data_IF_231161295954
#
_entry.id   IF_231161295954
#
_cell.length_a   1.000
_cell.length_b   1.000
_cell.length_c   1.000
_cell.angle_alpha   90.00
_cell.angle_beta   90.00
_cell.angle_gamma   90.00
#
_symmetry.space_group_name_H-M   'P 1'
#
loop_
_entity.id
_entity.type
_entity.pdbx_description
1 polymer ?
#
# COMPACT_ATOMS: atom_id res chain seq x y z
N UNK A 1 -51.70 16.99 -37.76
CA UNK A 1 -50.48 15.97 -38.28
C UNK A 1 -49.61 16.44 -37.57
N UNK A 2 -49.44 16.86 -35.91
CA UNK A 2 -48.44 17.07 -34.97
C UNK A 2 -48.07 16.56 -33.89
N UNK A 3 -48.87 15.08 -33.84
CA UNK A 3 -48.62 14.58 -32.49
C UNK A 3 -47.45 13.67 -32.13
N UNK A 4 -46.52 13.49 -33.18
CA UNK A 4 -45.61 12.42 -33.29
C UNK A 4 -44.18 12.95 -32.81
N UNK A 5 -43.39 14.26 -33.24
CA UNK A 5 -42.48 14.88 -33.37
C UNK A 5 -42.62 15.05 -31.50
N UNK A 6 -43.12 15.23 -30.98
CA UNK A 6 -43.31 15.91 -29.18
C UNK A 6 -43.09 14.81 -28.49
N UNK A 7 -43.70 13.32 -28.83
CA UNK A 7 -43.51 12.35 -27.75
C UNK A 7 -41.85 12.06 -28.25
N UNK A 8 -41.59 11.69 -29.19
CA UNK A 8 -39.76 11.42 -29.73
C UNK A 8 -38.95 12.08 -29.00
N UNK A 9 -39.13 13.45 -28.82
CA UNK A 9 -38.09 14.43 -28.04
C UNK A 9 -38.15 14.17 -26.66
N UNK A 10 -39.03 13.91 -25.28
CA UNK A 10 -38.98 13.35 -24.63
C UNK A 10 -38.28 11.91 -23.83
N UNK A 11 -38.65 11.27 -25.05
CA UNK A 11 -38.20 9.84 -24.62
C UNK A 11 -36.84 9.75 -24.53
N UNK A 12 -36.28 10.58 -26.69
CA UNK A 12 -34.62 10.94 -26.16
C UNK A 12 -33.94 11.41 -25.17
N UNK A 13 -34.52 12.93 -24.54
CA UNK A 13 -34.05 13.67 -23.54
C UNK A 13 -34.52 12.95 -22.10
N UNK A 14 -34.82 11.75 -21.84
CA UNK A 14 -35.36 11.33 -20.77
C UNK A 14 -34.35 10.07 -20.70
N UNK A 15 -34.02 9.03 -21.90
CA UNK A 15 -32.83 8.28 -22.04
C UNK A 15 -31.71 8.47 -22.06
N UNK A 16 -31.04 10.00 -22.52
CA UNK A 16 -29.69 10.64 -22.01
C UNK A 16 -29.68 11.11 -20.48
N UNK A 17 -30.84 11.08 -19.63
CA UNK A 17 -30.79 11.51 -18.03
C UNK A 17 -30.81 10.17 -17.44
N UNK A 18 -30.76 9.52 -17.90
CA UNK A 18 -30.80 7.72 -17.28
C UNK A 18 -29.61 7.24 -17.49
N UNK A 19 -28.82 7.52 -19.18
CA UNK A 19 -27.31 7.33 -19.40
C UNK A 19 -26.79 8.12 -18.07
N UNK A 20 -26.55 9.78 -18.02
CA UNK A 20 -25.76 10.32 -17.24
C UNK A 20 -25.46 9.96 -15.88
N UNK A 21 -26.86 9.60 -15.56
CA UNK A 21 -27.30 9.35 -13.88
C UNK A 21 -26.77 7.93 -13.53
N UNK A 22 -27.19 7.13 -14.87
CA UNK A 22 -26.33 5.59 -14.70
C UNK A 22 -24.78 5.98 -14.34
N UNK A 23 -24.09 6.27 -15.02
CA UNK A 23 -22.86 6.78 -15.34
C UNK A 23 -22.27 7.56 -14.26
N UNK A 24 -22.86 8.55 -13.24
CA UNK A 24 -22.45 9.26 -12.46
C UNK A 24 -22.39 8.01 -11.16
N UNK A 25 -23.27 7.64 -10.84
CA UNK A 25 -23.97 6.14 -9.86
C UNK A 25 -22.27 6.00 -9.61
N UNK A 26 -22.24 5.12 -11.19
CA UNK A 26 -20.93 3.83 -11.20
C UNK A 26 -19.40 5.28 -10.74
N UNK A 27 -19.43 6.42 -11.17
CA UNK A 27 -18.17 6.86 -11.04
C UNK A 27 -17.89 7.66 -9.46
N UNK A 28 -19.29 7.87 -8.43
CA UNK A 28 -19.24 7.58 -7.21
C UNK A 28 -19.04 6.93 -6.48
N UNK A 29 -19.42 5.52 -6.73
CA UNK A 29 -19.13 4.35 -6.14
C UNK A 29 -17.84 4.09 -6.67
N UNK A 30 -16.72 4.33 -7.34
CA UNK A 30 -15.42 3.68 -7.72
C UNK A 30 -15.06 4.88 -7.06
N UNK A 31 -14.97 6.05 -6.91
CA UNK A 31 -14.42 7.06 -5.81
C UNK A 31 -14.41 6.64 -4.77
N UNK A 32 -15.71 5.93 -4.01
CA UNK A 32 -15.67 6.02 -2.78
C UNK A 32 -14.93 4.53 -2.24
N UNK A 33 -14.52 3.47 -3.68
CA UNK A 33 -14.02 2.26 -3.14
C UNK A 33 -12.91 2.67 -3.05
N UNK A 34 -11.91 3.98 -3.87
CA UNK A 34 -10.51 3.94 -3.92
C UNK A 34 -10.63 4.76 -2.23
N UNK A 35 -11.28 5.43 -2.06
CA UNK A 35 -10.93 6.69 -1.28
C UNK A 35 -10.73 5.44 0.16
N UNK A 36 -11.84 4.74 0.11
CA UNK A 36 -11.57 3.19 0.98
C UNK A 36 -10.33 2.52 1.29
N UNK A 37 -9.95 2.34 -0.34
CA UNK A 37 -8.71 1.54 -0.29
C UNK A 37 -7.59 2.22 -0.04
N UNK A 38 -7.15 3.90 -0.07
CA UNK A 38 -6.02 4.73 0.64
C UNK A 38 -6.52 4.56 1.58
N UNK A 39 -7.43 4.57 2.57
CA UNK A 39 -7.46 4.67 4.05
C UNK A 39 -7.35 2.60 4.64
N UNK A 40 -7.47 2.07 4.10
CA UNK A 40 -6.65 0.79 4.29
C UNK A 40 -5.42 1.09 4.42
N UNK A 41 -5.06 1.40 3.11
CA UNK A 41 -3.10 1.26 2.64
C UNK A 41 -2.72 2.42 4.11
N UNK A 42 -3.24 3.35 4.06
CA UNK A 42 -2.95 4.44 5.34
C UNK A 42 -2.56 3.35 6.91
N UNK A 43 -3.77 2.76 6.91
CA UNK A 43 -3.71 1.80 7.97
C UNK A 43 -2.75 0.84 8.52
N UNK A 44 -2.44 0.07 6.91
CA UNK A 44 -1.53 -0.79 7.11
C UNK A 44 0.05 -0.10 7.18
N UNK A 45 0.05 0.83 6.78
CA UNK A 45 1.40 1.52 7.02
C UNK A 45 1.28 1.92 8.51
N UNK A 46 0.43 2.05 9.09
CA UNK A 46 0.57 2.79 10.38
C UNK A 46 0.95 1.11 11.78
N UNK A 47 -0.02 0.20 11.09
CA UNK A 47 0.57 -0.96 11.55
C UNK A 47 1.80 -1.31 11.64
N UNK A 48 2.66 -1.32 10.42
CA UNK A 48 3.86 -1.65 9.43
C UNK A 48 4.87 -0.95 11.04
N UNK A 49 4.37 -0.02 10.71
CA UNK A 49 5.65 0.83 11.16
C UNK A 49 5.52 0.83 12.78
N UNK A 50 4.52 0.56 13.17
CA UNK A 50 4.28 0.50 14.54
C UNK A 50 4.53 -0.76 15.01
N UNK A 51 5.33 -2.28 14.32
CA UNK A 51 5.59 -2.98 15.08
C UNK A 51 7.59 -3.31 14.38
N UNK A 52 7.73 -2.36 13.41
CA UNK A 52 9.21 -2.11 13.65
C UNK A 52 9.34 -1.34 15.10
N UNK A 53 10.00 -1.99 15.78
CA UNK A 53 10.88 -1.47 16.90
C UNK A 53 12.13 -1.97 17.56
N UNK A 54 12.77 -1.21 18.56
CA UNK A 54 14.00 -1.30 18.71
C UNK A 54 13.89 -1.40 20.14
N UNK A 55 15.06 -2.18 21.20
CA UNK A 55 15.22 -1.80 22.64
C UNK A 55 15.41 -3.28 23.62
N UNK A 56 15.72 -2.66 24.68
CA UNK A 56 15.54 -3.60 25.49
C UNK A 56 14.12 -4.25 26.22
N UNK A 57 13.57 -5.67 26.39
CA UNK A 57 12.37 -5.92 27.06
C UNK A 57 11.65 -5.47 27.86
N UNK A 58 12.43 -4.72 28.72
CA UNK A 58 11.50 -3.55 29.64
C UNK A 58 10.94 -2.49 28.99
N UNK A 59 11.26 -2.08 28.18
CA UNK A 59 11.43 -1.09 27.28
C UNK A 59 10.14 -1.36 26.38
N UNK A 60 10.55 -2.41 25.03
CA UNK A 60 9.75 -2.69 24.09
C UNK A 60 8.18 -2.02 24.38
N UNK A 61 7.80 -2.58 25.20
CA UNK A 61 6.40 -2.61 25.65
C UNK A 61 5.66 -1.25 25.78
N UNK A 62 6.46 0.21 25.91
CA UNK A 62 6.57 1.24 26.39
C UNK A 62 6.60 1.73 24.44
N UNK A 63 8.17 1.50 24.22
CA UNK A 63 7.95 1.98 23.05
C UNK A 63 7.29 1.33 21.77
N UNK A 64 6.55 0.67 21.71
CA UNK A 64 5.51 -0.20 20.90
C UNK A 64 4.45 0.90 21.29
N UNK A 65 3.72 1.14 22.37
CA UNK A 65 2.51 1.67 22.71
C UNK A 65 2.85 3.03 22.46
N UNK A 66 4.21 4.03 21.96
CA UNK A 66 4.42 5.10 21.65
C UNK A 66 3.77 5.19 20.81
N UNK A 67 4.63 4.27 19.34
CA UNK A 67 4.76 3.98 18.68
C UNK A 67 3.22 4.26 17.62
N UNK A 68 2.42 3.22 18.53
CA UNK A 68 0.95 3.19 17.78
C UNK A 68 0.34 4.43 17.92
N UNK A 69 0.37 5.23 19.07
CA UNK A 69 -0.42 6.29 19.15
C UNK A 69 0.33 7.58 18.51
N UNK A 70 1.50 7.54 18.37
CA UNK A 70 1.89 8.63 17.35
C UNK A 70 1.62 8.23 15.65
N UNK A 71 1.82 7.14 15.58
CA UNK A 71 1.62 6.49 13.94
C UNK A 71 -0.09 6.81 13.91
N UNK A 72 -1.12 6.69 14.44
CA UNK A 72 -2.42 6.44 14.33
C UNK A 72 -2.89 7.89 13.76
N UNK A 73 -2.51 8.97 14.21
CA UNK A 73 -2.38 10.04 14.33
C UNK A 73 -1.89 10.77 12.45
N UNK A 74 -0.35 9.68 11.94
CA UNK A 74 -0.11 9.96 11.06
C UNK A 74 -0.92 10.16 9.20
N UNK A 75 -0.81 11.41 8.50
CA UNK A 75 -1.52 10.89 7.47
C UNK A 75 -0.87 10.03 6.33
N UNK A 76 -1.33 9.16 5.26
CA UNK A 76 -0.48 8.64 4.23
C UNK A 76 1.12 9.01 3.79
N UNK A 77 0.56 9.81 3.51
CA UNK A 77 2.06 10.74 3.19
C UNK A 77 2.80 10.88 4.04
N UNK A 78 2.73 11.20 5.37
CA UNK A 78 3.61 11.15 6.37
C UNK A 78 4.10 9.98 6.65
N UNK A 79 3.79 8.81 6.49
CA UNK A 79 3.48 7.27 6.70
C UNK A 79 4.89 6.88 5.66
N UNK A 80 4.28 7.58 4.58
CA UNK A 80 4.88 6.99 3.61
C UNK A 80 6.61 7.41 3.48
N UNK A 81 6.58 8.73 3.67
CA UNK A 81 7.98 8.99 3.85
C UNK A 81 8.97 9.03 4.66
N UNK A 82 8.33 8.35 5.94
CA UNK A 82 8.79 7.92 6.85
C UNK A 82 9.60 6.29 6.43
N UNK A 83 8.28 5.47 5.77
CA UNK A 83 8.84 4.57 5.35
C UNK A 83 10.23 4.75 4.28
N UNK A 84 9.98 5.25 3.16
CA UNK A 84 10.97 5.93 1.83
C UNK A 84 11.88 6.14 3.02
N UNK A 85 12.10 6.75 4.04
CA UNK A 85 13.29 7.61 4.89
C UNK A 85 14.09 6.52 5.33
N UNK A 86 13.45 5.88 5.97
CA UNK A 86 13.62 4.78 6.88
C UNK A 86 14.59 3.27 5.64
N UNK A 87 14.07 3.24 4.43
CA UNK A 87 14.58 2.45 3.48
C UNK A 87 15.33 2.68 2.77
N UNK A 88 15.54 4.16 2.76
CA UNK A 88 16.98 4.89 2.16
C UNK A 88 18.01 4.90 3.40
N UNK A 89 18.08 4.85 4.24
CA UNK A 89 19.09 4.88 5.41
C UNK A 89 19.98 3.42 5.33
N UNK A 90 19.44 2.46 4.84
CA UNK A 90 19.48 0.98 5.08
C UNK A 90 19.32 0.08 6.87
N UNK A 91 19.80 -0.63 6.33
CA UNK A 91 19.96 -1.69 7.76
C UNK A 91 20.74 -0.82 8.78
N UNK A 92 21.51 0.39 8.53
CA UNK A 92 22.08 0.86 9.65
C UNK A 92 21.73 1.57 11.10
N UNK A 93 20.75 1.25 11.32
CA UNK A 93 19.83 1.58 12.49
C UNK A 93 20.29 0.80 13.17
N UNK A 94 21.54 0.06 13.01
CA UNK A 94 21.90 -0.36 14.47
C UNK A 94 22.79 0.59 15.08
N UNK A 95 22.75 1.51 14.88
CA UNK A 95 23.04 3.17 15.68
C UNK A 95 22.33 3.01 17.05
N UNK A 96 20.92 2.30 17.27
CA UNK A 96 20.00 2.35 18.45
C UNK A 96 20.48 1.45 18.91
N UNK A 97 21.77 0.33 18.63
CA UNK A 97 22.23 -0.75 19.38
C UNK A 97 22.96 0.23 20.91
N UNK A 98 23.28 0.09 22.13
CA UNK A 98 24.30 0.94 22.69
C UNK A 98 25.76 -0.33 22.53
N UNK A 99 26.76 0.41 22.60
CA UNK A 99 27.86 0.05 22.55
C UNK A 99 27.98 -1.04 23.89
N UNK A 100 27.30 -0.63 25.22
CA UNK A 100 27.76 -1.14 26.17
C UNK A 100 26.30 -2.13 26.47
N UNK A 101 25.99 -3.58 26.00
CA UNK A 101 25.01 -4.24 26.29
C UNK A 101 24.49 -4.55 28.02
N UNK A 102 23.93 -3.73 29.09
CA UNK A 102 24.05 -4.20 29.91
C UNK A 102 22.51 -5.42 30.14
N UNK A 103 22.04 -6.09 29.67
CA UNK A 103 20.91 -6.42 29.16
C UNK A 103 20.36 -6.61 27.87
N UNK A 104 19.61 -7.57 27.75
CA UNK A 104 19.12 -8.17 26.06
C UNK A 104 18.75 -6.67 25.04
N UNK A 105 18.81 -6.95 23.59
CA UNK A 105 17.83 -5.66 23.07
C UNK A 105 17.64 -6.54 21.96
N UNK A 106 16.32 -6.45 21.34
CA UNK A 106 15.39 -6.50 20.64
C UNK A 106 15.79 -5.51 19.53
N UNK A 107 15.55 -6.01 17.97
CA UNK A 107 15.42 -5.25 17.28
C UNK A 107 14.47 -6.48 15.91
N UNK A 108 13.30 -5.63 16.01
CA UNK A 108 12.49 -6.34 14.63
C UNK A 108 12.19 -4.54 13.43
N UNK A 109 12.92 -4.99 12.55
CA UNK A 109 12.44 -3.93 11.18
C UNK A 109 11.78 -4.96 10.11
N UNK A 110 11.78 -4.34 8.51
CA UNK A 110 12.01 -4.68 7.43
C UNK A 110 13.06 -4.17 6.45
N UNK A 111 13.14 -5.09 5.21
CA UNK A 111 14.24 -4.46 4.00
C UNK A 111 12.62 -5.19 2.92
N UNK A 112 12.85 -4.10 1.77
CA UNK A 112 12.09 -5.04 0.74
C UNK A 112 13.49 -4.94 0.03
N UNK A 113 14.01 -6.27 -0.59
CA UNK A 113 14.66 -7.21 -1.44
C UNK A 113 15.87 -6.40 -1.58
N UNK A 114 16.31 -6.30 -2.95
CA UNK A 114 17.91 -5.29 -3.37
C UNK A 114 17.43 -3.83 -3.36
N UNK A 115 18.48 -2.99 -3.93
CA UNK A 115 18.87 -1.54 -3.97
C UNK A 115 17.37 -1.55 -5.33
N UNK A 116 16.89 -2.28 -6.16
CA UNK A 116 16.56 -1.92 -7.13
C UNK A 116 14.61 -1.96 -6.88
N UNK A 117 14.80 -3.41 -5.84
CA UNK A 117 13.60 -3.78 -5.38
C UNK A 117 12.48 -2.64 -4.31
N UNK A 118 13.54 -2.32 -3.85
CA UNK A 118 13.50 -1.05 -2.34
C UNK A 118 12.87 0.24 -3.23
N UNK A 119 13.87 0.68 -4.17
CA UNK A 119 13.82 1.93 -4.98
C UNK A 119 12.50 1.70 -5.63
N UNK A 120 11.80 0.42 -6.02
CA UNK A 120 10.57 0.64 -6.97
C UNK A 120 9.08 0.38 -5.58
N UNK A 121 9.74 -0.21 -5.32
CA UNK A 121 8.67 0.15 -3.68
C UNK A 121 8.74 1.45 -2.85
N UNK A 122 9.26 2.21 -2.72
CA UNK A 122 9.30 3.63 -2.56
C UNK A 122 8.70 4.10 -3.86
N UNK A 123 9.08 4.15 -4.95
CA UNK A 123 8.53 4.81 -5.96
C UNK A 123 7.26 4.61 -5.90
N UNK A 124 6.62 3.42 -6.03
CA UNK A 124 5.00 3.65 -6.14
C UNK A 124 4.32 3.44 -5.21
N UNK A 125 4.86 3.72 -3.77
CA UNK A 125 4.34 4.51 -2.74
C UNK A 125 4.45 6.04 -2.79
N UNK A 126 5.02 6.84 -3.40
CA UNK A 126 5.19 7.54 -3.10
C UNK A 126 4.13 8.42 -4.20
N UNK A 127 4.27 7.47 -5.75
CA UNK A 127 3.06 7.87 -6.48
C UNK A 127 1.69 7.55 -6.28
N UNK A 128 1.48 6.28 -5.34
CA UNK A 128 0.17 6.14 -4.57
C UNK A 128 -0.52 7.23 -3.71
N UNK A 129 0.92 7.97 -2.76
CA UNK A 129 0.38 9.53 -1.95
C UNK A 129 0.01 10.48 -3.61
N UNK A 130 0.66 10.74 -4.19
CA UNK A 130 0.07 11.93 -5.84
C UNK A 130 -1.33 11.54 -6.44
N UNK A 131 -1.17 10.29 -6.38
CA UNK A 131 -2.38 9.71 -7.07
C UNK A 131 -3.85 9.99 -5.99
N UNK A 132 -3.44 10.05 -5.12
CA UNK A 132 -4.75 10.16 -3.89
C UNK A 132 -4.97 11.63 -4.05
N UNK A 133 -4.23 12.82 -3.83
CA UNK A 133 -3.66 14.14 -3.80
C UNK A 133 -4.48 14.53 -5.27
N UNK A 134 -4.25 13.81 -6.31
CA UNK A 134 -4.64 14.12 -7.53
C UNK A 134 -6.05 13.85 -7.39
N UNK A 135 -6.43 12.49 -7.18
CA UNK A 135 -8.22 12.51 -7.05
C UNK A 135 -8.93 13.05 -6.21
N UNK A 136 -8.55 13.73 -5.18
CA UNK A 136 -9.05 14.49 -3.96
C UNK A 136 -8.95 15.92 -4.37
N UNK A 137 -7.86 16.45 -5.07
CA UNK A 137 -7.71 17.93 -4.83
C UNK A 137 -7.84 18.07 -6.56
N UNK A 138 -7.64 17.81 -7.24
CA UNK A 138 -7.79 17.94 -8.42
C UNK A 138 -9.34 17.41 -9.29
N UNK A 139 -8.97 15.97 -9.62
CA UNK A 139 -10.03 15.17 -10.41
C UNK A 139 -11.54 15.76 -10.05
N UNK A 140 -11.64 15.67 -8.77
CA UNK A 140 -12.99 15.62 -8.21
C UNK A 140 -13.24 17.14 -8.13
N UNK A 141 -12.78 18.31 -8.36
CA UNK A 141 -12.59 19.39 -8.08
C UNK A 141 -13.06 19.84 -9.54
N UNK A 142 -12.44 19.37 -10.83
CA UNK A 142 -12.61 19.76 -11.86
C UNK A 142 -13.75 19.06 -12.94
N UNK A 143 -14.42 17.89 -12.27
CA UNK A 143 -15.39 17.40 -12.64
C UNK A 143 -16.62 18.12 -13.44
N UNK A 144 -16.63 17.42 -14.39
CA UNK A 144 -17.86 18.52 -15.01
C UNK A 144 -19.40 17.47 -15.05
N UNK A 145 -19.85 17.72 -14.01
CA UNK A 145 -21.11 17.28 -13.74
C UNK A 145 -22.35 16.90 -14.84
N UNK A 146 -22.23 17.95 -15.92
CA UNK A 146 -23.26 17.26 -17.26
C UNK A 146 -22.43 16.68 -18.08
N UNK A 147 -21.12 16.43 -18.31
CA UNK A 147 -20.33 16.15 -19.10
C UNK A 147 -20.63 14.01 -18.70
N UNK A 148 -21.09 13.11 -19.50
CA UNK A 148 -21.22 11.68 -19.73
C UNK A 148 -19.26 11.48 -19.62
N UNK A 149 -18.75 11.89 -20.90
CA UNK A 149 -17.11 11.50 -21.07
C UNK A 149 -16.54 12.34 -20.05
N UNK A 150 -16.53 13.07 -19.46
CA UNK A 150 -15.62 13.61 -18.10
C UNK A 150 -15.73 12.44 -16.72
N UNK A 151 -17.17 11.58 -16.85
CA UNK A 151 -17.29 10.62 -16.01
C UNK A 151 -16.88 9.47 -16.37
N UNK A 152 -17.29 9.20 -17.57
CA UNK A 152 -16.13 8.09 -18.21
C UNK A 152 -14.60 7.06 -18.15
N UNK A 153 -14.28 9.31 -18.43
CA UNK A 153 -12.51 9.29 -17.90
C UNK A 153 -12.11 8.74 -16.60
N UNK A 154 -13.18 9.81 -15.50
CA UNK A 154 -12.94 9.12 -14.54
C UNK A 154 -12.91 7.75 -14.11
N UNK A 155 -13.89 6.81 -14.10
CA UNK A 155 -13.73 5.70 -14.09
C UNK A 155 -12.78 4.81 -14.40
N UNK A 156 -12.25 5.79 -15.66
CA UNK A 156 -10.91 4.69 -16.11
C UNK A 156 -9.90 4.99 -15.15
N UNK A 157 -10.02 5.92 -14.87
CA UNK A 157 -8.72 6.82 -14.06
C UNK A 157 -9.06 5.92 -12.95
N UNK A 158 -10.21 5.94 -12.32
CA UNK A 158 -10.39 5.26 -11.03
C UNK A 158 -9.83 3.87 -10.89
N UNK A 159 -9.86 3.06 -12.01
CA UNK A 159 -9.73 1.46 -12.20
C UNK A 159 -8.15 1.22 -12.05
N UNK A 160 -7.47 1.74 -13.08
CA UNK A 160 -6.32 2.07 -13.07
C UNK A 160 -5.50 2.50 -11.98
N UNK A 161 -5.96 3.17 -11.11
CA UNK A 161 -5.74 3.36 -9.95
C UNK A 161 -6.14 2.21 -8.82
N UNK A 162 -7.01 1.38 -8.58
CA UNK A 162 -7.59 0.98 -7.69
C UNK A 162 -6.13 -0.48 -8.16
N UNK A 163 -6.19 -1.22 -9.39
CA UNK A 163 -4.66 -2.12 -9.46
C UNK A 163 -4.02 -1.61 -8.53
N UNK A 164 -3.51 -0.49 -8.84
CA UNK A 164 -2.02 -0.05 -8.20
C UNK A 164 -2.35 0.28 -6.61
N UNK A 165 -3.40 0.37 -6.10
CA UNK A 165 -3.64 0.26 -4.33
C UNK A 165 -3.97 -0.69 -3.92
N UNK A 166 -4.64 -1.90 -4.38
CA UNK A 166 -4.53 -3.72 -4.83
C UNK A 166 -3.22 -4.16 -4.29
N UNK A 167 -2.65 -4.04 -5.58
CA UNK A 167 -1.22 -4.64 -5.41
C UNK A 167 -0.14 -4.41 -4.45
N UNK A 168 0.02 -2.81 -3.76
CA UNK A 168 0.50 -2.28 -2.95
C UNK A 168 0.32 -2.85 -1.19
N UNK A 169 -1.56 -2.85 -1.10
CA UNK A 169 -1.90 -3.44 -0.48
C UNK A 169 -1.66 -5.27 -0.14
N UNK A 170 -1.86 -5.19 -0.99
CA UNK A 170 -1.04 -7.22 -0.86
C UNK A 170 0.24 -7.31 -0.47
N UNK A 171 1.32 -6.18 -0.96
CA UNK A 171 2.64 -6.19 -0.67
C UNK A 171 2.39 -6.02 0.95
N UNK A 172 1.64 -5.17 1.42
CA UNK A 172 2.06 -5.03 2.65
C UNK A 172 1.31 -5.92 3.60
N UNK A 173 0.20 -6.80 3.04
CA UNK A 173 -0.05 -7.46 3.71
C UNK A 173 0.94 -8.69 4.36
N UNK A 174 1.83 -8.95 3.00
CA UNK A 174 2.89 -9.85 3.07
C UNK A 174 3.88 -9.24 4.26
N UNK A 175 4.31 -8.25 4.18
CA UNK A 175 5.29 -7.44 5.12
C UNK A 175 4.79 -8.10 6.48
N UNK A 176 3.52 -7.52 6.72
CA UNK A 176 2.70 -7.58 8.25
C UNK A 176 2.49 -9.23 8.53
N UNK A 177 2.09 -9.98 7.47
CA UNK A 177 2.19 -11.80 7.96
C UNK A 177 3.73 -11.93 8.43
N UNK A 178 4.70 -11.36 7.55
CA UNK A 178 6.18 -11.92 7.57
C UNK A 178 6.45 -11.32 9.21
N UNK A 179 5.93 -9.85 9.46
CA UNK A 179 6.51 -9.45 10.45
C UNK A 179 5.41 -10.23 12.45
N UNK A 180 4.63 -11.08 11.86
CA UNK A 180 3.84 -11.34 12.64
C UNK A 180 4.38 -12.96 12.89
N UNK A 181 4.96 -13.59 12.11
CA UNK A 181 5.79 -14.90 12.22
C UNK A 181 6.88 -14.63 13.09
N UNK A 182 7.45 -13.38 12.40
CA UNK A 182 9.17 -13.63 13.07
C UNK A 182 8.57 -12.80 14.72
N UNK A 183 7.84 -11.99 15.18
CA UNK A 183 7.53 -12.15 16.92
C UNK A 183 7.08 -13.72 16.92
N UNK A 184 6.40 -14.27 16.59
CA UNK A 184 6.17 -15.73 17.33
C UNK A 184 7.06 -16.81 17.23
N UNK A 185 8.33 -15.99 16.32
CA UNK A 185 9.81 -16.92 16.86
C UNK A 185 10.60 -16.38 17.58
N UNK A 186 10.65 -14.92 17.86
CA UNK A 186 11.13 -14.32 19.00
C UNK A 186 10.89 -14.54 20.17
N UNK A 187 9.11 -14.77 20.55
CA UNK A 187 8.50 -15.06 21.27
C UNK A 187 8.91 -16.62 22.11
N UNK A 188 8.78 -17.56 20.56
CA UNK A 188 8.99 -18.97 21.16
C UNK A 188 10.93 -19.67 21.68
N UNK A 189 11.51 -18.35 21.66
CA UNK A 189 13.10 -18.69 22.00
C UNK A 189 13.48 -17.66 23.01
N UNK A 190 12.63 -17.59 24.17
CA UNK A 190 13.34 -16.42 25.81
C UNK A 190 14.56 -16.49 25.40
N UNK A 191 15.14 -17.55 25.07
CA UNK A 191 16.84 -17.47 25.86
C UNK A 191 17.33 -17.41 24.81
N UNK A 192 16.90 -15.95 23.32
CA UNK A 192 17.89 -15.67 22.57
C UNK A 192 19.23 -16.65 21.93
N UNK A 193 19.17 -17.56 21.97
CA UNK A 193 19.83 -18.65 21.37
C UNK A 193 20.21 -18.64 19.53
N UNK A 194 18.82 -17.89 19.10
CA UNK A 194 18.74 -17.63 17.85
C UNK A 194 19.93 -15.53 17.13
N UNK A 195 20.90 -16.15 17.25
CA UNK A 195 21.79 -15.38 16.63
C UNK A 195 21.34 -13.97 15.26
N UNK A 196 20.49 -15.03 14.46
CA UNK A 196 20.49 -14.25 13.05
C UNK A 196 18.61 -15.16 12.16
N UNK A 197 17.75 -15.00 12.39
CA UNK A 197 16.74 -15.41 11.39
C UNK A 197 16.52 -14.46 9.94
N UNK A 198 16.72 -14.75 8.98
CA UNK A 198 16.07 -14.30 7.66
C UNK A 198 14.58 -15.43 7.63
N UNK A 199 13.42 -14.63 7.60
CA UNK A 199 12.37 -15.04 7.41
C UNK A 199 11.92 -14.94 5.79
N UNK A 200 12.14 -15.01 5.11
CA UNK A 200 11.45 -14.90 3.17
C UNK A 200 10.17 -14.96 3.25
N UNK A 201 9.87 -14.70 2.16
CA UNK A 201 8.05 -14.84 1.48
C UNK A 201 7.91 -16.34 1.05
N UNK A 202 7.73 -17.10 1.42
CA UNK A 202 7.61 -18.59 0.87
C UNK A 202 6.95 -18.65 -0.70
N UNK A 203 6.29 -17.10 -0.63
CA UNK A 203 5.43 -17.14 -1.90
C UNK A 203 6.44 -16.19 -3.11
N UNK A 204 7.16 -15.97 -2.70
CA UNK A 204 8.01 -14.91 -3.71
C UNK A 204 9.01 -16.31 -4.54
N UNK A 205 9.23 -17.57 -3.70
CA UNK A 205 10.16 -18.28 -4.58
C UNK A 205 9.42 -19.25 -5.29
N UNK A 206 8.65 -19.00 -5.64
CA UNK A 206 7.39 -19.57 -6.96
C UNK A 206 7.84 -19.03 -8.31
N UNK A 207 8.44 -17.89 -8.24
CA UNK A 207 8.82 -17.01 -9.25
C UNK A 207 9.96 -16.76 -9.73
N UNK A 208 11.27 -17.81 -9.29
CA UNK A 208 12.23 -17.58 -9.45
C UNK A 208 12.89 -19.26 -10.02
N UNK A 209 12.15 -20.21 -10.61
CA UNK A 209 12.32 -21.05 -11.51
C UNK A 209 13.22 -20.28 -12.67
N UNK A 210 14.73 -20.27 -12.92
CA UNK A 210 15.69 -20.03 -14.14
C UNK A 210 14.46 -21.06 -15.08
N UNK A 211 14.86 -20.62 -16.36
CA UNK A 211 14.45 -21.35 -17.34
C UNK A 211 15.51 -22.35 -17.51
N UNK A 212 14.85 -23.53 -17.89
CA UNK A 212 15.67 -24.33 -17.96
C UNK A 212 17.04 -24.55 -19.17
N UNK A 213 17.93 -24.99 -18.51
CA UNK A 213 19.18 -24.93 -19.86
C UNK A 213 18.83 -25.04 -21.27
N UNK A 214 19.63 -24.73 -22.08
CA UNK A 214 19.23 -25.05 -23.62
C UNK A 214 20.10 -26.57 -23.63
N UNK A 215 19.22 -27.81 -24.54
CA UNK A 215 19.86 -28.63 -24.71
C UNK A 215 21.48 -28.31 -25.40
N UNK A 216 21.67 -29.48 -25.09
CA UNK A 216 23.76 -29.82 -25.62
C UNK A 216 23.63 -29.66 -27.28
N UNK A 217 24.28 -28.86 -27.46
CA UNK A 217 24.40 -29.27 -28.77
C UNK A 217 25.32 -30.25 -29.27
N UNK A 218 24.57 -30.89 -30.06
CA UNK A 218 25.12 -32.93 -30.73
C UNK A 218 26.39 -31.89 -31.81
N UNK A 219 27.50 -32.75 -30.98
CA UNK A 219 28.69 -32.47 -32.16
C UNK A 219 28.50 -33.40 -33.40
#
# INVERSE_FOLDING_TARGET
MLGIGVMQQDESAQSGRIEIETIRSEALRKVGRNVVNFARLESGLKILLSLCISGSPKDLKRKKRRRIRENHRKTLGNLTMQIVSSLEKGHDNLEDIPENLDDIHISLSFSVGDDKGSRKFRESLLELVKDRNNLIHHRLAELDSTSVDSYRMLIEYLDEQQKRIIEKLDSIGILLDLLDRARNVIVSDPQGQLSKFLLTCDSCEAQQQDPPDPPPMSQ
#
